data_IF_933726296129
#
_entry.id   IF_933726296129
#
_cell.length_a   1.000
_cell.length_b   1.000
_cell.length_c   1.000
_cell.angle_alpha   90.00
_cell.angle_beta   90.00
_cell.angle_gamma   90.00
#
_symmetry.space_group_name_H-M   'P 1'
#
loop_
_entity.id
_entity.type
_entity.pdbx_description
1 polymer ?
#
# COMPACT_ATOMS: atom_id res chain seq x y z
N UNK A 1 31.65 7.77 -13.60
CA UNK A 1 30.89 7.03 -12.23
C UNK A 1 29.72 7.29 -13.32
N UNK A 2 28.75 6.03 -12.83
CA UNK A 2 27.60 5.69 -13.52
C UNK A 2 26.59 6.57 -12.95
N UNK A 3 26.01 7.02 -13.39
CA UNK A 3 24.70 8.02 -13.09
C UNK A 3 23.19 7.56 -12.51
N UNK A 4 23.17 6.47 -12.33
CA UNK A 4 21.91 5.43 -12.23
C UNK A 4 21.90 4.85 -10.92
N UNK A 5 20.73 4.76 -10.89
CA UNK A 5 20.06 4.27 -9.57
C UNK A 5 20.26 2.44 -9.60
N UNK A 6 21.21 1.79 -8.77
CA UNK A 6 21.12 0.56 -8.30
C UNK A 6 20.20 -0.01 -7.43
N UNK A 7 19.90 -1.21 -7.78
CA UNK A 7 18.32 -2.22 -7.51
C UNK A 7 19.02 -3.10 -7.46
N UNK A 8 19.10 -3.97 -6.23
CA UNK A 8 19.49 -5.28 -6.00
C UNK A 8 18.14 -6.04 -5.10
N UNK A 9 17.37 -6.71 -5.51
CA UNK A 9 16.77 -7.59 -4.73
C UNK A 9 16.61 -9.20 -4.88
N UNK A 10 16.12 -9.53 -3.14
CA UNK A 10 16.13 -10.63 -2.78
C UNK A 10 15.45 -11.11 -2.13
N UNK A 11 15.19 -12.40 -1.80
CA UNK A 11 14.22 -13.00 -0.68
C UNK A 11 14.50 -14.64 -0.09
N UNK A 12 13.91 -14.91 1.11
CA UNK A 12 13.95 -16.02 1.45
C UNK A 12 13.28 -16.81 1.90
N UNK A 13 12.88 -18.08 1.83
CA UNK A 13 11.89 -18.48 2.71
C UNK A 13 12.28 -19.74 4.26
N UNK A 14 13.65 -19.34 4.56
CA UNK A 14 13.76 -20.00 5.73
C UNK A 14 12.54 -19.48 6.59
N UNK A 15 12.33 -20.82 7.72
CA UNK A 15 11.51 -20.42 9.11
C UNK A 15 12.34 -19.53 10.06
N UNK A 16 13.55 -19.40 10.59
CA UNK A 16 14.71 -19.16 10.95
C UNK A 16 14.68 -17.72 10.67
N UNK A 17 14.36 -16.87 11.37
CA UNK A 17 14.25 -15.14 11.24
C UNK A 17 15.71 -15.07 10.81
N UNK A 18 17.25 -15.56 11.49
CA UNK A 18 18.37 -15.12 11.83
C UNK A 18 19.11 -15.86 10.08
N UNK A 19 18.47 -17.04 9.51
CA UNK A 19 18.98 -17.45 8.43
C UNK A 19 18.23 -16.73 7.24
N UNK A 20 16.71 -16.87 7.47
CA UNK A 20 16.14 -15.69 6.35
C UNK A 20 16.54 -14.45 6.14
N UNK A 21 16.70 -13.65 7.32
CA UNK A 21 17.67 -12.31 6.74
C UNK A 21 19.19 -12.23 5.87
N UNK A 22 19.87 -13.30 6.85
CA UNK A 22 21.05 -13.72 6.18
C UNK A 22 21.27 -14.02 5.22
N UNK A 23 20.29 -14.67 4.22
CA UNK A 23 20.21 -15.15 2.94
C UNK A 23 19.76 -14.06 2.12
N UNK A 24 18.80 -13.03 2.39
CA UNK A 24 18.41 -12.05 2.13
C UNK A 24 19.35 -10.68 1.96
N UNK A 25 20.13 -10.62 2.57
CA UNK A 25 21.28 -10.11 2.81
C UNK A 25 22.09 -9.92 2.20
N UNK A 26 22.64 -11.09 1.51
CA UNK A 26 23.54 -11.38 0.10
C UNK A 26 23.22 -11.18 -0.78
N UNK A 27 21.91 -11.06 -0.90
CA UNK A 27 21.55 -10.91 -2.19
C UNK A 27 20.93 -9.51 -2.35
N UNK A 28 20.89 -8.66 -1.37
CA UNK A 28 20.64 -7.22 -1.75
C UNK A 28 22.12 -6.27 -1.03
N UNK A 29 23.30 -7.06 -0.38
CA UNK A 29 24.30 -6.10 -0.54
C UNK A 29 24.96 -5.77 -1.42
N UNK A 30 25.23 -4.19 -1.62
CA UNK A 30 26.01 -3.30 -2.37
C UNK A 30 26.39 -2.24 -1.73
N UNK A 31 26.95 -1.23 -1.89
CA UNK A 31 28.52 -0.28 -1.72
C UNK A 31 27.24 0.77 -2.07
N UNK A 32 27.10 1.78 -0.74
CA UNK A 32 26.49 2.99 -1.01
C UNK A 32 24.45 2.58 -1.02
N UNK A 33 24.26 1.59 -0.76
CA UNK A 33 22.82 1.44 0.07
C UNK A 33 22.35 2.76 0.57
N UNK A 34 21.53 3.26 0.23
CA UNK A 34 20.46 4.18 0.65
C UNK A 34 19.30 3.48 1.58
N UNK A 35 18.77 2.67 1.57
CA UNK A 35 17.89 1.94 1.71
C UNK A 35 17.54 0.56 1.49
N UNK A 36 16.98 0.02 2.41
CA UNK A 36 16.21 -1.58 2.24
C UNK A 36 15.01 -1.29 2.89
N UNK A 37 14.51 -1.70 1.82
CA UNK A 37 13.14 -2.25 1.85
C UNK A 37 12.48 -3.74 2.45
N UNK A 38 11.95 -3.87 3.25
CA UNK A 38 11.67 -5.18 3.31
C UNK A 38 10.19 -5.59 4.01
N UNK A 39 10.14 -6.85 3.50
CA UNK A 39 8.57 -7.81 3.21
C UNK A 39 8.42 -8.99 3.83
N UNK A 40 8.28 -8.82 4.97
CA UNK A 40 7.94 -10.24 5.77
C UNK A 40 6.65 -10.61 5.45
N UNK A 41 6.54 -12.24 5.86
CA UNK A 41 5.47 -12.85 6.77
C UNK A 41 5.33 -12.93 8.22
N UNK A 42 4.57 -12.31 8.82
CA UNK A 42 3.63 -12.67 10.05
C UNK A 42 4.50 -13.88 11.00
N UNK A 43 4.99 -15.29 10.46
CA UNK A 43 5.58 -15.94 11.26
C UNK A 43 6.42 -15.77 11.89
N UNK A 44 7.33 -14.74 11.61
CA UNK A 44 8.84 -14.96 12.78
C UNK A 44 8.58 -14.06 13.46
N UNK A 45 9.10 -14.52 14.96
CA UNK A 45 9.36 -13.91 15.96
C UNK A 45 9.77 -12.57 15.87
N UNK A 46 9.39 -11.65 16.27
CA UNK A 46 9.37 -10.12 16.39
C UNK A 46 10.41 -9.52 16.53
N UNK A 47 11.08 -9.85 17.75
CA UNK A 47 12.41 -10.00 18.61
C UNK A 47 13.47 -10.32 18.10
N UNK A 48 13.59 -11.59 17.39
CA UNK A 48 14.80 -12.23 16.45
C UNK A 48 14.65 -11.39 14.91
N UNK A 49 13.49 -11.38 14.65
CA UNK A 49 13.23 -11.02 13.21
C UNK A 49 13.60 -9.06 12.92
N UNK A 50 13.27 -8.18 13.83
CA UNK A 50 14.09 -7.16 14.51
C UNK A 50 15.54 -6.95 14.22
N UNK A 51 16.38 -7.86 15.47
CA UNK A 51 17.67 -7.52 15.45
C UNK A 51 18.19 -8.02 14.41
N UNK A 52 17.68 -8.94 13.69
CA UNK A 52 18.35 -9.99 12.58
C UNK A 52 18.39 -8.40 11.44
N UNK A 53 17.67 -8.27 11.24
CA UNK A 53 17.36 -6.60 10.11
C UNK A 53 18.60 -5.77 10.27
N UNK A 54 18.41 -5.48 11.42
CA UNK A 54 19.45 -4.57 12.18
C UNK A 54 20.93 -5.04 11.90
N UNK A 55 20.87 -5.88 11.91
CA UNK A 55 22.81 -6.26 11.91
C UNK A 55 22.97 -6.32 10.90
N UNK A 56 22.22 -7.40 9.75
CA UNK A 56 22.48 -7.94 8.99
C UNK A 56 22.43 -6.88 7.20
N UNK A 57 21.56 -6.30 7.55
CA UNK A 57 21.06 -5.55 6.18
C UNK A 57 21.70 -3.85 6.42
N UNK A 58 22.26 -3.28 5.24
CA UNK A 58 23.19 -2.77 5.23
C UNK A 58 22.21 -0.82 4.99
N UNK A 59 22.40 0.14 5.46
CA UNK A 59 21.96 1.39 5.61
C UNK A 59 20.21 1.33 6.50
N UNK A 60 19.81 2.69 6.45
CA UNK A 60 18.34 2.79 6.82
C UNK A 60 17.59 1.73 6.13
N UNK A 61 16.95 0.68 6.99
CA UNK A 61 15.87 -0.23 7.04
C UNK A 61 14.69 0.32 7.35
N UNK A 62 13.62 -0.34 6.04
CA UNK A 62 12.20 0.08 6.68
C UNK A 62 11.21 -1.36 5.83
N UNK A 63 10.14 -1.24 6.78
CA UNK A 63 9.11 -2.93 6.66
C UNK A 63 7.92 -3.06 6.95
N UNK A 64 7.34 -4.12 6.67
CA UNK A 64 6.31 -4.08 7.62
C UNK A 64 5.96 -5.71 7.32
N UNK A 65 5.03 -6.13 7.94
CA UNK A 65 4.74 -7.62 7.83
C UNK A 65 3.91 -7.22 6.61
N UNK A 66 3.38 -8.64 6.14
CA UNK A 66 2.70 -8.79 4.80
C UNK A 66 1.61 -9.26 4.99
N UNK A 67 0.42 -9.25 3.71
CA UNK A 67 -0.36 -10.63 3.60
C UNK A 67 -0.06 -11.36 1.83
N UNK A 68 1.53 -11.49 1.83
CA UNK A 68 2.07 -11.97 0.52
C UNK A 68 3.23 -10.85 0.03
N UNK A 69 4.25 -11.18 -0.71
CA UNK A 69 5.12 -10.17 -1.00
C UNK A 69 5.02 -10.03 -2.90
N UNK A 70 5.70 -9.14 -3.64
CA UNK A 70 5.83 -8.93 -4.36
C UNK A 70 7.24 -9.37 -4.83
N UNK A 71 8.06 -9.47 -6.15
CA UNK A 71 9.54 -9.60 -6.05
C UNK A 71 9.57 -9.62 -7.46
N UNK A 72 10.65 -10.00 -8.17
CA UNK A 72 11.27 -10.81 -9.16
C UNK A 72 10.82 -12.31 -9.77
N UNK A 73 9.97 -12.59 -8.82
CA UNK A 73 9.34 -13.84 -9.52
C UNK A 73 7.94 -13.70 -9.38
N UNK A 74 6.87 -12.75 -8.99
CA UNK A 74 5.94 -12.24 -8.78
C UNK A 74 5.32 -12.14 -7.20
N UNK A 75 4.13 -12.93 -7.15
CA UNK A 75 3.28 -13.03 -5.82
C UNK A 75 4.48 -13.86 -5.88
N UNK A 76 4.77 -13.73 -3.98
CA UNK A 76 4.98 -14.52 -2.88
C UNK A 76 4.10 -15.07 -1.75
N UNK A 77 4.57 -16.03 -1.20
CA UNK A 77 3.53 -16.36 -0.12
C UNK A 77 4.33 -16.56 1.27
N UNK A 78 4.64 -16.28 2.44
CA UNK A 78 5.61 -16.33 3.34
C UNK A 78 6.76 -16.06 3.08
N UNK A 79 7.46 -16.02 4.30
CA UNK A 79 9.08 -15.64 4.37
C UNK A 79 9.20 -14.68 4.24
N UNK A 80 10.33 -13.80 3.27
CA UNK A 80 10.83 -12.66 3.38
C UNK A 80 11.52 -11.76 2.39
N UNK A 81 10.86 -11.09 1.84
CA UNK A 81 11.45 -10.15 0.73
C UNK A 81 12.01 -8.99 0.66
N UNK A 82 12.71 -8.40 -0.12
CA UNK A 82 13.63 -7.36 0.09
C UNK A 82 14.21 -6.94 -1.05
N UNK A 83 14.57 -5.07 -1.34
CA UNK A 83 15.34 -4.61 -1.77
C UNK A 83 16.22 -3.51 -1.37
N UNK A 84 17.52 -3.66 -1.77
CA UNK A 84 18.32 -2.25 -1.35
C UNK A 84 18.42 -1.21 -2.78
N UNK A 85 17.91 -0.24 -2.43
CA UNK A 85 18.50 1.09 -3.51
C UNK A 85 19.84 2.32 -2.88
N UNK A 86 20.91 1.81 -4.07
CA UNK A 86 21.92 2.45 -4.32
C UNK A 86 22.37 3.82 -4.98
N UNK A 87 23.19 4.38 -4.71
CA UNK A 87 23.17 5.13 -5.56
C UNK A 87 23.42 6.99 -5.42
N UNK A 88 24.11 7.75 -5.80
CA UNK A 88 24.43 9.06 -5.37
C UNK A 88 22.87 9.97 -5.82
N UNK A 89 21.89 9.71 -6.58
CA UNK A 89 20.94 10.42 -7.29
C UNK A 89 19.89 10.14 -6.34
N UNK A 90 19.43 9.08 -5.35
CA UNK A 90 18.66 9.39 -4.74
C UNK A 90 18.99 8.90 -3.16
N UNK A 91 18.17 9.66 -1.79
CA UNK A 91 18.72 9.30 -0.23
C UNK A 91 17.22 9.52 0.12
N UNK A 92 17.23 8.45 0.77
CA UNK A 92 15.85 8.02 1.71
C UNK A 92 15.92 8.72 3.11
N UNK A 93 15.20 9.23 3.64
CA UNK A 93 14.72 9.45 5.47
C UNK A 93 13.72 8.79 5.69
N UNK A 94 13.59 7.91 6.48
CA UNK A 94 12.63 7.59 7.60
C UNK A 94 12.44 8.53 8.54
N UNK A 95 11.09 8.17 8.89
CA UNK A 95 10.72 8.58 10.26
C UNK A 95 9.97 8.17 10.99
N UNK A 96 9.56 7.47 12.41
CA UNK A 96 9.14 6.77 13.17
C UNK A 96 7.87 7.65 13.51
N UNK A 97 6.55 7.38 13.27
CA UNK A 97 5.22 7.99 13.56
C UNK A 97 4.82 6.80 14.79
N UNK A 98 4.86 6.96 16.46
CA UNK A 98 4.53 6.20 17.13
C UNK A 98 4.36 6.77 18.34
N UNK A 99 3.50 6.72 19.26
CA UNK A 99 1.97 5.83 18.85
C UNK A 99 1.37 6.47 18.27
N UNK A 100 0.32 6.24 17.09
CA UNK A 100 -0.88 6.47 16.16
C UNK A 100 -1.91 7.41 16.57
N UNK A 101 -2.00 7.06 17.95
CA UNK A 101 -3.29 8.12 18.70
C UNK A 101 -2.71 9.13 18.83
N UNK A 102 -1.30 9.46 19.08
CA UNK A 102 -0.68 10.90 19.71
C UNK A 102 -0.31 11.39 18.34
N UNK A 103 -0.55 11.30 16.38
CA UNK A 103 0.32 11.26 15.52
C UNK A 103 0.79 12.89 15.65
N UNK A 104 -0.17 13.78 15.87
CA UNK A 104 -0.29 14.90 15.03
C UNK A 104 0.73 15.91 15.44
N UNK A 105 1.76 16.47 16.52
CA UNK A 105 2.98 17.00 17.04
C UNK A 105 4.07 16.58 15.94
N UNK A 106 3.98 14.89 16.41
CA UNK A 106 4.85 13.75 14.82
C UNK A 106 5.17 14.44 13.60
N UNK A 107 3.69 14.37 13.09
CA UNK A 107 3.52 14.42 12.10
C UNK A 107 3.97 16.51 11.65
N UNK A 108 3.69 17.38 11.96
CA UNK A 108 4.55 18.81 12.58
C UNK A 108 5.62 18.80 12.16
N UNK A 109 6.52 18.26 13.06
CA UNK A 109 8.17 18.06 13.48
C UNK A 109 8.70 17.35 11.79
N UNK A 110 8.22 15.98 11.78
CA UNK A 110 7.94 15.90 10.43
C UNK A 110 7.91 16.59 9.14
N UNK A 111 7.07 17.60 8.66
CA UNK A 111 6.63 18.57 7.83
C UNK A 111 7.82 19.19 7.67
N UNK A 112 8.32 20.12 9.03
CA UNK A 112 9.25 21.02 9.13
C UNK A 112 10.20 20.49 9.07
N UNK A 113 10.78 19.46 9.34
CA UNK A 113 12.50 18.56 8.45
C UNK A 113 12.23 18.50 7.27
N UNK A 114 11.21 17.94 6.67
CA UNK A 114 10.94 17.34 5.16
C UNK A 114 10.98 18.82 4.39
N UNK A 115 10.27 19.78 4.52
CA UNK A 115 10.31 20.85 3.54
C UNK A 115 12.15 21.77 3.82
N UNK A 116 12.52 21.66 5.14
CA UNK A 116 14.47 21.57 5.20
C UNK A 116 14.54 21.29 4.61
N UNK A 117 14.77 19.65 4.12
CA UNK A 117 15.69 18.89 2.94
C UNK A 117 15.52 18.98 2.20
N UNK A 118 14.31 19.47 1.68
CA UNK A 118 13.49 19.98 0.24
C UNK A 118 14.60 20.88 -0.34
N UNK A 119 14.56 22.36 0.56
CA UNK A 119 15.37 23.29 -0.03
C UNK A 119 16.55 23.46 0.42
N UNK A 120 16.88 22.30 1.14
CA UNK A 120 18.25 22.53 0.97
C UNK A 120 19.16 21.57 -0.20
N UNK A 121 18.37 20.67 -0.54
CA UNK A 121 18.70 19.73 -1.62
C UNK A 121 18.07 20.22 -3.07
N UNK A 122 17.32 21.27 -3.03
CA UNK A 122 16.79 21.24 -4.59
C UNK A 122 16.30 20.29 -5.30
N UNK A 123 15.47 19.04 -4.73
CA UNK A 123 15.79 18.10 -5.38
C UNK A 123 13.94 17.62 -5.08
N UNK A 124 13.51 17.39 -6.55
CA UNK A 124 12.18 16.35 -6.44
C UNK A 124 12.25 15.36 -5.10
N UNK A 125 10.99 15.50 -4.82
CA UNK A 125 10.65 14.53 -3.43
C UNK A 125 9.23 14.02 -3.85
N UNK A 126 8.91 12.60 -2.65
CA UNK A 126 7.91 12.24 -2.84
C UNK A 126 8.01 11.39 -1.10
N UNK A 127 6.73 10.34 -0.91
CA UNK A 127 6.57 10.05 0.59
C UNK A 127 6.12 8.62 0.12
N UNK A 128 7.39 7.85 1.08
CA UNK A 128 6.53 5.96 0.78
C UNK A 128 5.80 5.97 2.56
N UNK A 129 4.65 5.45 2.81
CA UNK A 129 4.40 5.49 3.86
C UNK A 129 4.02 3.49 4.08
N UNK A 130 4.17 3.55 5.31
CA UNK A 130 3.92 1.85 6.24
C UNK A 130 3.12 2.29 7.09
N UNK A 131 2.47 1.59 7.38
CA UNK A 131 1.01 2.00 8.87
C UNK A 131 1.17 0.41 9.00
N UNK A 132 0.54 0.20 10.11
CA UNK A 132 0.35 -0.89 10.75
C UNK A 132 -1.38 -0.88 10.45
N UNK A 133 -1.54 -2.08 9.38
CA UNK A 133 -2.72 -1.93 8.70
C UNK A 133 -4.52 -2.44 9.78
N UNK A 134 -3.88 -2.85 11.08
CA UNK A 134 -5.07 -3.08 11.78
C UNK A 134 -5.73 -1.65 13.03
N UNK A 135 -4.50 -0.48 13.01
CA UNK A 135 -4.82 0.70 13.85
C UNK A 135 -5.88 1.02 13.54
N UNK A 136 -6.63 1.56 12.57
CA UNK A 136 -7.92 2.16 12.16
C UNK A 136 -7.24 3.74 12.15
N UNK A 137 -6.02 3.96 11.91
CA UNK A 137 -5.70 5.17 11.34
C UNK A 137 -5.05 5.46 10.36
N UNK A 138 -5.20 5.04 9.83
CA UNK A 138 -4.57 5.06 8.10
C UNK A 138 -5.18 6.64 7.47
N UNK A 139 -6.25 6.44 7.77
CA UNK A 139 -7.06 7.91 7.11
C UNK A 139 -6.82 9.15 7.72
N UNK A 140 -6.70 9.17 8.86
CA UNK A 140 -6.29 10.49 9.72
C UNK A 140 -4.72 10.74 9.41
N UNK A 141 -3.91 9.97 9.17
CA UNK A 141 -2.66 9.69 9.51
C UNK A 141 -2.22 10.38 8.10
N UNK A 142 -2.79 9.75 6.84
CA UNK A 142 -2.60 10.16 5.80
C UNK A 142 -2.86 11.49 5.30
N UNK A 143 -4.02 11.50 6.15
CA UNK A 143 -4.77 13.37 5.59
C UNK A 143 -3.59 14.05 6.48
N UNK A 144 -3.81 13.69 7.29
CA UNK A 144 -2.51 15.10 8.32
C UNK A 144 -1.32 15.40 7.62
N UNK A 145 -0.57 13.88 7.26
CA UNK A 145 0.61 14.05 6.39
C UNK A 145 0.57 14.76 5.35
N UNK A 146 -0.41 14.90 4.26
CA UNK A 146 -0.79 15.46 3.01
C UNK A 146 -0.93 16.79 3.19
N UNK A 147 -1.52 17.43 4.27
CA UNK A 147 -1.74 18.26 4.24
C UNK A 147 -0.64 19.25 4.96
N UNK A 148 0.15 18.42 6.08
CA UNK A 148 1.14 19.48 6.32
C UNK A 148 2.64 19.22 5.84
N UNK A 149 2.54 18.74 4.52
CA UNK A 149 3.69 18.69 3.35
C UNK A 149 3.74 18.87 2.44
N UNK A 150 2.01 19.74 2.29
CA UNK A 150 1.84 20.41 1.00
C UNK A 150 1.93 19.49 -0.24
N UNK A 151 2.81 19.89 -1.52
CA UNK A 151 3.22 19.60 -2.83
C UNK A 151 3.95 17.88 -2.65
N UNK A 152 4.17 17.20 -1.63
CA UNK A 152 5.11 16.24 -1.81
C UNK A 152 3.62 15.34 -1.98
N UNK A 153 4.23 14.65 -2.71
CA UNK A 153 3.28 13.17 -3.04
C UNK A 153 3.51 12.21 -2.62
N UNK A 154 2.62 11.56 -2.23
CA UNK A 154 2.71 10.32 -0.54
C UNK A 154 1.89 9.22 -1.28
N UNK A 155 2.62 7.98 -1.54
CA UNK A 155 2.32 6.86 -1.83
C UNK A 155 2.49 5.46 -0.74
N UNK A 156 1.89 4.87 -0.28
CA UNK A 156 2.27 3.56 1.37
C UNK A 156 1.03 2.57 0.47
N UNK A 157 1.11 2.01 1.55
CA UNK A 157 0.96 0.10 2.25
C UNK A 157 0.40 0.13 3.51
N UNK A 158 -0.42 -0.15 4.02
CA UNK A 158 -1.16 -1.35 5.35
C UNK A 158 -0.51 -2.31 5.05
N UNK A 159 0.37 -2.76 6.49
CA UNK A 159 0.52 -3.73 7.10
C UNK A 159 -0.51 -4.60 6.77
N UNK A 160 -0.07 -6.08 6.59
CA UNK A 160 -1.20 -7.73 6.82
C UNK A 160 -0.45 -8.49 7.54
N UNK A 161 -1.07 -9.42 7.82
CA UNK A 161 -0.58 -10.66 8.29
C UNK A 161 -1.66 -11.76 8.13
N UNK A 162 -1.39 -12.43 6.37
CA UNK A 162 -1.89 -13.24 5.59
C UNK A 162 -3.33 -13.84 6.03
N UNK A 163 -4.08 -12.92 6.27
CA UNK A 163 -5.44 -12.47 6.21
C UNK A 163 -6.36 -13.30 7.84
N UNK A 164 -5.32 -12.73 8.87
CA UNK A 164 -5.74 -13.29 10.14
C UNK A 164 -5.90 -12.23 10.35
N UNK A 165 -5.69 -11.28 10.03
CA UNK A 165 -6.52 -10.12 10.72
C UNK A 165 -6.34 -10.01 12.49
N UNK A 166 -5.09 -10.04 12.94
CA UNK A 166 -4.98 -10.59 14.58
C UNK A 166 -3.69 -9.18 14.76
N UNK A 167 -2.75 -9.22 14.11
CA UNK A 167 -1.34 -8.40 14.62
C UNK A 167 -0.77 -7.88 13.39
N UNK A 168 -0.81 -7.20 12.90
CA UNK A 168 0.52 -6.11 11.74
C UNK A 168 1.67 -5.31 12.53
N UNK A 169 2.38 -5.62 11.88
CA UNK A 169 3.63 -4.33 12.53
C UNK A 169 4.41 -3.65 11.36
N UNK A 170 4.69 -2.64 11.78
CA UNK A 170 5.84 -1.96 11.02
C UNK A 170 7.12 -1.88 11.38
N UNK A 171 8.28 -2.29 10.42
CA UNK A 171 9.77 -2.05 11.64
C UNK A 171 10.41 -1.09 11.57
N UNK A 172 11.26 -0.36 12.52
CA UNK A 172 12.14 0.87 12.73
C UNK A 172 12.73 0.14 13.55
N UNK A 173 13.96 0.17 13.12
CA UNK A 173 15.23 0.41 14.08
C UNK A 173 15.52 -0.85 15.21
N UNK A 174 15.47 -1.60 14.31
CA UNK A 174 15.64 -3.53 15.12
C UNK A 174 13.86 -3.83 15.94
N UNK A 175 13.18 -2.88 15.54
CA UNK A 175 11.82 -3.25 16.36
C UNK A 175 10.68 -3.37 15.32
N UNK A 176 9.76 -4.15 15.42
CA UNK A 176 8.67 -4.42 14.51
C UNK A 176 7.82 -3.66 16.13
N UNK A 177 7.17 -2.48 15.52
CA UNK A 177 6.26 -1.66 16.32
C UNK A 177 4.70 -1.67 15.72
N UNK A 178 3.58 -2.42 16.40
CA UNK A 178 1.82 -1.85 16.34
C UNK A 178 1.47 -0.37 16.54
N UNK A 179 0.59 -0.16 16.51
CA UNK A 179 0.04 1.27 16.69
C UNK A 179 1.07 2.20 16.11
N UNK A 180 2.09 2.05 15.02
CA UNK A 180 3.03 2.81 14.14
C UNK A 180 2.89 2.68 12.86
N UNK A 181 3.40 3.79 11.93
CA UNK A 181 3.48 4.89 11.02
C UNK A 181 5.13 4.60 10.74
N UNK A 182 5.94 4.31 9.66
CA UNK A 182 6.96 4.46 9.35
C UNK A 182 7.11 5.70 7.86
N UNK A 183 6.77 6.39 8.10
CA UNK A 183 7.17 7.45 6.38
C UNK A 183 8.22 7.86 6.25
N UNK A 184 8.78 7.54 4.97
CA UNK A 184 10.08 7.71 4.16
C UNK A 184 9.91 8.78 3.56
N UNK A 185 10.95 9.92 3.20
CA UNK A 185 11.38 10.92 2.41
C UNK A 185 11.71 10.01 0.94
N UNK A 186 12.07 9.88 0.21
CA UNK A 186 12.51 10.29 -0.80
C UNK A 186 12.94 11.18 -1.49
N UNK A 187 14.18 11.86 -1.55
CA UNK A 187 14.77 12.56 -2.14
C UNK A 187 15.62 12.21 -3.37
N UNK A 188 15.20 13.05 -4.70
CA UNK A 188 15.85 12.39 -5.69
C UNK A 188 15.62 13.32 -6.90
N UNK A 189 17.45 13.26 -8.14
CA UNK A 189 17.15 13.87 -9.50
C UNK A 189 16.16 12.73 -10.29
N UNK A 190 16.43 11.60 -9.99
CA UNK A 190 15.58 10.66 -10.98
C UNK A 190 14.29 11.11 -10.89
N UNK A 191 13.53 10.83 -12.60
CA UNK A 191 12.54 11.22 -12.96
C UNK A 191 11.48 10.06 -12.38
N UNK A 192 10.30 9.94 -11.44
CA UNK A 192 9.91 9.00 -10.72
C UNK A 192 7.90 9.87 -10.84
N UNK A 193 7.45 8.73 -10.92
CA UNK A 193 5.90 8.69 -11.48
C UNK A 193 4.93 8.13 -10.00
N UNK A 194 4.26 8.77 -8.97
CA UNK A 194 3.34 7.84 -8.49
C UNK A 194 2.12 7.37 -8.46
N UNK A 195 1.51 6.52 -9.00
CA UNK A 195 0.10 6.27 -9.46
C UNK A 195 -0.78 4.77 -8.81
N UNK A 196 -1.75 5.12 -9.02
CA UNK A 196 -2.76 4.67 -8.56
C UNK A 196 -3.59 3.28 -10.20
N UNK A 197 -3.47 2.26 -9.69
CA UNK A 197 -4.38 1.41 -10.66
C UNK A 197 -5.62 0.57 -10.10
N UNK A 198 -6.98 0.59 -10.35
CA UNK A 198 -7.81 -0.34 -9.84
C UNK A 198 -8.58 -0.39 -11.57
N UNK A 199 -9.15 -1.71 -11.79
CA UNK A 199 -9.67 -2.41 -12.48
C UNK A 199 -11.34 -1.91 -12.59
N UNK A 200 -12.19 -1.38 -11.60
CA UNK A 200 -12.87 -1.17 -11.43
C UNK A 200 -13.47 0.38 -12.26
N UNK A 201 -14.58 0.19 -12.84
CA UNK A 201 -15.59 1.39 -12.88
C UNK A 201 -16.58 1.79 -12.23
N UNK A 202 -16.92 3.00 -12.36
CA UNK A 202 -18.19 3.47 -11.94
C UNK A 202 -19.37 2.86 -13.09
N UNK A 203 -20.64 2.39 -12.32
CA UNK A 203 -21.55 2.59 -13.15
C UNK A 203 -22.86 3.52 -12.78
N UNK A 204 -24.03 3.77 -13.72
CA UNK A 204 -25.22 4.66 -12.95
C UNK A 204 -25.47 4.48 -11.60
N UNK A 205 -25.51 3.32 -11.16
CA UNK A 205 -26.30 2.97 -10.05
C UNK A 205 -24.93 3.79 -9.17
N UNK A 206 -26.15 5.13 -8.37
CA UNK A 206 -25.64 5.30 -7.46
C UNK A 206 -26.41 5.79 -5.77
N UNK A 207 -25.95 5.49 -4.60
CA UNK A 207 -26.57 5.43 -3.09
C UNK A 207 -25.77 6.72 -2.27
N UNK A 208 -26.55 7.04 -1.46
CA UNK A 208 -26.24 7.93 -0.45
C UNK A 208 -26.51 7.35 1.68
N UNK A 209 -25.47 7.41 1.70
CA UNK A 209 -25.02 7.06 3.14
C UNK A 209 -25.38 8.01 4.08
N UNK A 210 -26.86 7.31 4.40
CA UNK A 210 -27.88 8.24 5.70
C UNK A 210 -27.76 8.22 6.87
N UNK A 211 -27.18 6.72 7.31
CA UNK A 211 -26.58 6.98 8.72
C UNK A 211 -25.11 6.05 8.92
N UNK A 212 -23.86 6.53 9.94
CA UNK A 212 -22.70 5.77 9.75
C UNK A 212 -21.91 6.29 10.96
N UNK A 213 -21.30 5.44 11.56
CA UNK A 213 -20.14 5.71 12.36
C UNK A 213 -18.86 5.62 11.84
N UNK A 214 -18.17 6.61 11.35
CA UNK A 214 -17.12 6.39 10.16
C UNK A 214 -15.80 6.03 11.24
N UNK A 215 -15.53 6.28 12.72
CA UNK A 215 -14.83 5.90 13.67
C UNK A 215 -14.77 4.10 13.89
N UNK A 216 -15.68 3.56 13.58
CA UNK A 216 -16.13 1.86 13.74
C UNK A 216 -15.87 1.63 12.07
N UNK A 217 -16.02 2.16 11.14
CA UNK A 217 -16.09 2.07 9.61
C UNK A 217 -17.80 1.46 9.41
N UNK A 218 -18.79 1.52 9.90
CA UNK A 218 -19.95 1.07 10.05
C UNK A 218 -20.76 2.03 8.91
N UNK A 219 -21.47 1.66 8.03
CA UNK A 219 -22.59 2.09 7.41
C UNK A 219 -23.63 1.43 8.03
N UNK A 220 -24.62 2.15 8.23
CA UNK A 220 -26.14 1.88 8.59
C UNK A 220 -27.00 1.40 8.29
N UNK A 221 -27.08 3.18 7.27
CA UNK A 221 -28.61 3.60 6.36
C UNK A 221 -27.42 3.29 4.95
N UNK A 222 -28.13 3.33 3.86
CA UNK A 222 -28.47 3.93 2.48
C UNK A 222 -29.62 4.46 2.16
N UNK A 223 -30.06 5.45 1.44
CA UNK A 223 -30.97 6.06 1.03
C UNK A 223 -32.65 5.88 2.06
N UNK A 224 -32.12 5.89 3.31
CA UNK A 224 -32.66 5.78 4.31
C UNK A 224 -33.50 4.57 4.52
N UNK A 225 -32.94 3.13 4.01
CA UNK A 225 -32.63 1.92 4.31
C UNK A 225 -31.96 1.13 4.96
N UNK A 226 -31.96 0.14 5.94
CA UNK A 226 -31.33 -0.55 6.12
C UNK A 226 -29.74 -0.92 5.40
N UNK A 227 -28.53 -0.42 5.26
CA UNK A 227 -27.29 -0.85 4.68
C UNK A 227 -27.14 -2.09 3.90
N UNK A 228 -27.26 -3.17 4.33
CA UNK A 228 -27.30 -4.36 3.76
C UNK A 228 -28.75 -4.94 2.45
N UNK A 229 -29.58 -4.09 2.96
CA UNK A 229 -30.54 -4.36 2.32
C UNK A 229 -31.01 -3.55 0.90
N UNK A 230 -30.84 -2.60 1.68
CA UNK A 230 -30.38 -1.55 0.15
C UNK A 230 -29.48 -2.03 -0.16
N UNK A 231 -27.96 -2.15 -0.06
CA UNK A 231 -26.77 -2.66 -1.13
C UNK A 231 -27.29 -3.86 -1.89
N UNK A 232 -28.00 -4.47 -1.55
CA UNK A 232 -28.47 -5.91 -1.85
C UNK A 232 -29.23 -5.48 -3.16
N UNK A 233 -30.74 -4.72 -2.71
CA UNK A 233 -31.44 -4.23 -3.98
C UNK A 233 -30.71 -3.63 -5.21
N UNK A 234 -29.85 -3.13 -4.82
CA UNK A 234 -29.22 -2.25 -5.88
C UNK A 234 -28.48 -2.64 -6.90
N UNK A 235 -27.86 -3.92 -6.31
CA UNK A 235 -26.82 -5.07 -7.09
C UNK A 235 -27.65 -5.74 -7.62
N UNK A 236 -28.94 -5.97 -7.31
CA UNK A 236 -30.04 -7.38 -7.61
C UNK A 236 -29.75 -8.34 -7.23
N UNK A 237 -29.40 -8.77 -5.85
CA UNK A 237 -29.68 -9.62 -4.85
C UNK A 237 -30.12 -9.91 -3.69
N UNK A 238 -29.92 -10.46 -2.98
CA UNK A 238 -30.81 -11.31 -1.51
C UNK A 238 -29.41 -10.82 -0.37
N UNK A 239 -29.88 -9.66 0.84
CA UNK A 239 -29.15 -9.97 1.52
C UNK A 239 -28.41 -11.46 2.01
N UNK A 240 -29.08 -12.62 2.06
CA UNK A 240 -28.48 -13.78 2.14
C UNK A 240 -27.66 -13.77 1.31
N UNK A 241 -27.42 -13.50 -0.05
CA UNK A 241 -26.47 -14.20 -1.06
C UNK A 241 -25.55 -12.91 -0.63
N UNK A 242 -25.47 -11.97 0.08
CA UNK A 242 -24.20 -11.17 0.33
C UNK A 242 -23.33 -11.79 0.73
N UNK A 243 -21.74 -11.67 0.74
CA UNK A 243 -20.48 -12.42 1.15
C UNK A 243 -19.74 -11.72 0.13
N UNK A 244 -18.05 -12.15 0.86
CA UNK A 244 -16.96 -11.59 0.37
C UNK A 244 -16.74 -11.49 -0.94
N UNK A 245 -17.35 -12.33 -1.67
CA UNK A 245 -17.25 -12.39 -3.21
C UNK A 245 -18.36 -11.59 -3.95
N UNK A 246 -19.44 -11.47 -3.00
CA UNK A 246 -20.19 -10.38 -4.28
C UNK A 246 -19.91 -9.22 -4.07
N UNK A 247 -19.28 -8.94 -2.80
CA UNK A 247 -18.39 -7.50 -2.55
C UNK A 247 -17.23 -7.13 -3.32
N UNK A 248 -16.91 -8.02 -3.36
CA UNK A 248 -15.59 -7.66 -4.29
C UNK A 248 -15.50 -7.70 -5.89
N UNK A 249 -16.73 -8.34 -5.88
CA UNK A 249 -16.96 -7.94 -7.69
C UNK A 249 -18.16 -6.47 -7.86
N UNK A 250 -18.96 -6.06 -6.62
CA UNK A 250 -19.10 -4.86 -7.09
C UNK A 250 -19.11 -4.14 -6.09
N UNK A 251 -17.69 -3.99 -5.47
CA UNK A 251 -17.69 -2.67 -4.79
C UNK A 251 -18.32 -1.38 -4.66
N UNK A 252 -18.43 -0.64 -3.25
CA UNK A 252 -18.68 1.24 -3.82
C UNK A 252 -17.76 2.05 -3.99
N UNK A 253 -17.48 3.19 -5.36
CA UNK A 253 -16.66 4.24 -5.28
C UNK A 253 -17.24 5.17 -4.75
N UNK A 254 -16.04 6.25 -3.93
CA UNK A 254 -16.23 7.84 -4.09
C UNK A 254 -15.54 8.64 -5.01
N UNK A 255 -16.33 9.14 -5.67
CA UNK A 255 -15.86 10.19 -6.50
C UNK A 255 -15.00 11.59 -5.84
N UNK A 256 -13.93 11.60 -5.59
CA UNK A 256 -13.07 12.95 -5.06
C UNK A 256 -12.30 13.61 -6.42
N UNK A 257 -13.25 14.96 -6.81
CA UNK A 257 -12.06 15.48 -7.76
C UNK A 257 -12.89 14.71 -9.09
N UNK A 258 -11.97 14.36 -10.10
CA UNK A 258 -12.16 13.76 -11.20
C UNK A 258 -12.03 12.35 -10.84
N UNK A 259 -11.85 11.60 -10.18
CA UNK A 259 -11.10 9.95 -10.11
C UNK A 259 -12.12 9.25 -8.82
N UNK A 260 -12.08 8.11 -9.16
CA UNK A 260 -12.96 7.21 -8.50
C UNK A 260 -12.09 6.37 -7.61
N UNK A 261 -12.31 6.16 -6.28
CA UNK A 261 -11.45 5.27 -4.90
C UNK A 261 -12.61 4.02 -4.32
N UNK A 262 -12.43 2.79 -4.81
CA UNK A 262 -12.83 1.90 -4.31
C UNK A 262 -12.72 2.05 -2.79
N UNK A 263 -14.32 1.82 -2.14
CA UNK A 263 -14.46 1.20 -0.64
C UNK A 263 -14.76 -0.16 -0.65
N UNK A 264 -13.93 -0.64 0.17
CA UNK A 264 -14.73 -1.84 -0.08
C UNK A 264 -15.22 -2.18 0.94
N UNK A 265 -16.32 -3.09 1.07
CA UNK A 265 -17.42 -3.82 2.25
C UNK A 265 -16.67 -5.03 2.57
N UNK A 266 -16.49 -5.06 4.09
CA UNK A 266 -15.83 -6.34 5.01
C UNK A 266 -16.82 -7.52 5.00
N UNK A 267 -17.65 -7.06 5.72
CA UNK A 267 -19.15 -7.79 6.23
C UNK A 267 -19.90 -7.31 6.38
N UNK A 268 -21.39 -7.87 6.72
CA UNK A 268 -22.99 -7.30 7.50
C UNK A 268 -22.45 -7.69 9.05
N UNK A 269 -22.66 -6.98 9.38
CA UNK A 269 -23.02 -6.92 11.00
C UNK A 269 -24.20 -7.24 10.94
N UNK A 270 -24.37 -8.35 12.69
CA UNK A 270 -25.68 -8.77 13.04
C UNK A 270 -27.16 -7.86 12.95
N UNK A 271 -27.17 -6.22 12.82
CA UNK A 271 -27.77 -5.75 13.03
C UNK A 271 -28.32 -5.08 11.71
N UNK A 272 -27.59 -5.50 10.61
CA UNK A 272 -27.64 -5.42 8.84
C UNK A 272 -26.92 -4.05 8.54
N UNK A 273 -25.83 -3.69 9.57
CA UNK A 273 -24.85 -2.82 9.22
C UNK A 273 -23.64 -3.49 7.87
N UNK A 274 -23.17 -2.46 7.19
CA UNK A 274 -22.40 -2.71 6.71
C UNK A 274 -21.03 -2.45 7.10
N UNK A 275 -19.76 -3.21 7.43
CA UNK A 275 -18.58 -2.96 7.76
C UNK A 275 -17.65 -2.70 6.66
N UNK A 276 -16.97 -1.36 6.42
CA UNK A 276 -15.97 -1.20 5.30
C UNK A 276 -14.41 -1.36 5.81
N UNK A 277 -13.10 -1.55 4.75
CA UNK A 277 -12.15 -1.38 5.20
C UNK A 277 -11.57 0.21 5.21
N UNK A 278 -12.20 0.92 5.04
CA UNK A 278 -12.63 2.33 5.17
C UNK A 278 -13.42 2.89 5.88
N UNK A 279 -13.07 4.26 6.41
CA UNK A 279 -14.57 4.77 6.66
C UNK A 279 -15.31 5.68 5.89
N UNK A 280 -16.37 6.04 6.15
CA UNK A 280 -17.15 6.32 5.21
C UNK A 280 -17.62 7.56 5.76
N UNK A 281 -18.44 9.04 5.57
CA UNK A 281 -18.84 9.82 6.43
C UNK A 281 -20.02 9.60 5.62
N UNK A 282 -21.52 10.70 7.02
CA UNK A 282 -22.50 10.31 6.65
C UNK A 282 -23.16 11.79 5.74
N UNK A 283 -23.41 11.35 4.57
CA UNK A 283 -23.86 12.21 3.35
C UNK A 283 -23.60 12.27 2.29
N UNK A 284 -22.45 10.90 2.41
CA UNK A 284 -21.65 10.81 1.07
C UNK A 284 -22.30 10.22 0.09
N UNK A 285 -22.33 11.02 -1.07
CA UNK A 285 -22.72 9.79 -2.62
C UNK A 285 -21.72 8.88 -3.01
N UNK A 286 -21.80 7.35 -3.09
CA UNK A 286 -21.33 6.14 -3.26
C UNK A 286 -21.83 6.17 -4.91
N UNK A 287 -20.49 5.33 -5.65
CA UNK A 287 -21.27 4.49 -7.17
C UNK A 287 -21.18 3.34 -7.33
N UNK A 288 -21.78 2.37 -7.78
CA UNK A 288 -21.44 0.60 -7.36
C UNK A 288 -20.39 0.85 -9.13
N UNK A 289 -19.68 -0.02 -8.54
CA UNK A 289 -18.42 0.10 -9.58
C UNK A 289 -18.72 -1.72 -9.91
N UNK A 290 -18.12 -1.89 -11.12
CA UNK A 290 -18.08 -2.88 -11.75
C UNK A 290 -16.64 -2.89 -12.16
N UNK A 291 -15.61 -4.44 -11.82
CA UNK A 291 -14.82 -4.98 -12.49
C UNK A 291 -14.89 -4.64 -14.26
N UNK A 292 -13.39 -4.61 -14.70
CA UNK A 292 -13.36 -5.02 -15.81
C UNK A 292 -11.87 -6.09 -16.07
N UNK A 293 -11.57 -6.05 -16.89
CA UNK A 293 -10.40 -7.22 -17.25
C UNK A 293 -8.90 -6.95 -16.75
N UNK A 294 -8.79 -7.41 -15.33
CA UNK A 294 -7.35 -7.12 -14.39
C UNK A 294 -6.61 -7.14 -15.34
N UNK A 295 -6.50 -8.03 -16.09
CA UNK A 295 -5.21 -8.18 -16.74
C UNK A 295 -4.76 -7.11 -17.77
N UNK A 296 -5.92 -6.79 -18.65
CA UNK A 296 -5.49 -5.64 -19.82
C UNK A 296 -5.42 -4.14 -19.13
N UNK A 297 -6.37 -4.28 -17.97
CA UNK A 297 -6.26 -2.67 -17.21
C UNK A 297 -5.02 -2.88 -16.69
N UNK A 298 -4.48 -3.30 -16.31
CA UNK A 298 -2.69 -3.21 -15.55
C UNK A 298 -1.83 -2.94 -16.50
N UNK A 299 -2.06 -4.28 -17.55
CA UNK A 299 -0.92 -4.05 -18.44
C UNK A 299 -0.79 -2.75 -19.85
N UNK A 300 -2.33 -2.35 -19.66
CA UNK A 300 -2.03 -0.57 -20.15
C UNK A 300 -1.71 0.27 -19.42
N UNK A 301 -2.18 0.29 -17.68
CA UNK A 301 -1.12 1.15 -17.01
C UNK A 301 0.31 0.91 -16.87
N UNK A 302 0.83 -0.17 -16.93
CA UNK A 302 2.17 -0.55 -17.13
C UNK A 302 2.92 0.64 -18.27
N UNK A 303 2.22 -0.21 -19.59
CA UNK A 303 2.50 0.49 -20.73
C UNK A 303 2.96 1.96 -20.70
N UNK A 304 1.53 2.72 -20.63
CA UNK A 304 1.49 4.02 -19.63
C UNK A 304 2.29 4.24 -19.16
N UNK A 305 2.84 3.67 -18.22
CA UNK A 305 4.07 3.83 -17.39
C UNK A 305 5.57 4.06 -17.91
N UNK A 306 5.34 3.53 -18.27
CA UNK A 306 6.48 3.07 -19.28
C UNK A 306 6.90 3.99 -20.06
N UNK A 307 5.99 3.94 -21.07
CA UNK A 307 6.13 5.41 -22.21
C UNK A 307 6.66 6.80 -21.23
N UNK A 308 5.51 6.95 -20.50
CA UNK A 308 6.15 8.27 -19.49
C UNK A 308 7.52 8.32 -18.83
N UNK A 309 7.65 7.31 -18.59
CA UNK A 309 8.67 7.26 -17.71
C UNK A 309 10.43 7.27 -18.38
N UNK A 310 9.91 6.36 -19.52
CA UNK A 310 11.31 4.86 -20.10
C UNK A 310 10.81 3.61 -19.22
N UNK A 311 11.96 3.14 -19.20
CA UNK A 311 12.40 1.87 -18.38
C UNK A 311 12.74 1.66 -17.35
N UNK A 312 11.33 1.71 -16.13
CA UNK A 312 11.74 1.75 -14.92
C UNK A 312 13.00 0.84 -14.40
N UNK A 313 13.79 1.59 -13.32
CA UNK A 313 14.66 0.73 -12.25
C UNK A 313 13.90 0.18 -11.46
N UNK A 314 12.98 0.17 -10.79
CA UNK A 314 12.15 -0.33 -10.13
C UNK A 314 10.80 0.52 -9.97
N UNK A 315 10.03 -0.30 -9.63
CA UNK A 315 8.58 -0.20 -8.94
C UNK A 315 8.37 -0.42 -7.78
N UNK A 316 7.86 -0.01 -6.36
CA UNK A 316 7.76 0.24 -5.27
C UNK A 316 6.26 -0.08 -5.13
N UNK A 317 5.54 -1.51 -5.03
CA UNK A 317 4.31 -1.04 -4.93
C UNK A 317 3.33 -2.25 -3.80
N UNK A 318 2.01 -1.65 -4.00
CA UNK A 318 1.49 -1.46 -2.42
C UNK A 318 0.15 -2.55 -3.24
N UNK A 319 0.41 -3.75 -3.38
CA UNK A 319 -0.89 -4.18 -3.78
C UNK A 319 -2.43 -5.01 -3.27
N UNK A 320 -3.60 -4.17 -2.96
CA UNK A 320 -4.64 -4.79 -2.11
C UNK A 320 -4.47 -6.34 -2.13
N UNK A 321 -4.84 -6.95 -1.07
CA UNK A 321 -4.77 -8.24 -0.99
C UNK A 321 -6.38 -8.61 -1.65
N UNK A 322 -7.10 -7.76 -1.25
CA UNK A 322 -8.03 -8.21 -1.80
C UNK A 322 -8.28 -8.27 -3.69
N UNK A 323 -7.27 -7.54 -3.69
CA UNK A 323 -6.80 -7.94 -5.66
C UNK A 323 -6.77 -9.02 -5.98
N UNK A 324 -5.53 -9.49 -5.21
CA UNK A 324 -4.94 -10.91 -5.17
C UNK A 324 -6.06 -12.44 -5.49
N UNK A 325 -6.74 -12.04 -3.93
CA UNK A 325 -7.73 -12.57 -3.63
C UNK A 325 -8.86 -12.89 -4.97
N UNK A 326 -9.29 -11.88 -5.43
CA UNK A 326 -9.96 -11.93 -7.22
C UNK A 326 -8.99 -12.48 -8.03
N UNK A 327 -7.91 -12.23 -8.21
CA UNK A 327 -6.88 -12.88 -9.08
C UNK A 327 -7.07 -14.63 -9.12
N UNK A 328 -6.98 -14.68 -7.68
CA UNK A 328 -7.03 -16.24 -7.41
C UNK A 328 -8.20 -17.05 -8.15
N UNK A 329 -8.69 -16.15 -7.13
CA UNK A 329 -10.33 -16.95 -7.59
C UNK A 329 -10.65 -17.12 -9.07
N UNK A 330 -10.30 -16.09 -10.17
CA UNK A 330 -10.59 -15.82 -11.74
C UNK A 330 -9.24 -17.09 -12.18
N UNK A 331 -8.32 -17.15 -11.47
CA UNK A 331 -6.88 -18.05 -11.95
C UNK A 331 -6.30 -17.53 -13.03
N UNK A 332 -6.10 -16.28 -12.55
CA UNK A 332 -4.97 -15.29 -13.19
C UNK A 332 -3.80 -14.88 -12.39
N UNK A 333 -3.97 -15.09 -10.87
CA UNK A 333 -2.65 -14.33 -10.34
C UNK A 333 -1.48 -15.02 -10.69
N UNK A 334 -1.09 -16.15 -11.40
CA UNK A 334 0.49 -16.36 -11.97
C UNK A 334 0.42 -15.25 -12.93
N UNK A 335 -0.30 -15.04 -14.15
CA UNK A 335 -0.04 -13.98 -15.25
C UNK A 335 -0.19 -12.65 -14.94
N UNK A 336 -0.81 -12.26 -13.83
CA UNK A 336 -0.78 -10.80 -13.06
C UNK A 336 0.78 -10.91 -12.41
N UNK A 337 1.36 -11.90 -11.85
CA UNK A 337 2.40 -12.11 -10.55
C UNK A 337 3.38 -12.01 -11.52
N UNK A 338 3.53 -12.50 -12.72
CA UNK A 338 4.66 -12.32 -13.78
C UNK A 338 4.69 -10.92 -14.71
N UNK A 339 3.48 -10.49 -15.10
CA UNK A 339 3.12 -9.04 -15.24
C UNK A 339 4.03 -8.39 -14.68
N UNK A 340 4.16 -8.16 -13.19
CA UNK A 340 4.46 -7.17 -12.37
C UNK A 340 5.67 -7.57 -12.20
N UNK A 341 6.68 -8.70 -12.25
CA UNK A 341 7.60 -9.16 -12.16
C UNK A 341 8.82 -8.34 -13.26
N UNK A 342 8.06 -8.52 -14.18
CA UNK A 342 8.61 -7.89 -15.83
C UNK A 342 8.68 -6.54 -15.67
N UNK A 343 7.77 -6.07 -15.41
CA UNK A 343 7.75 -4.55 -14.91
C UNK A 343 8.77 -4.29 -13.49
N UNK A 344 9.65 -5.01 -13.15
CA UNK A 344 10.29 -4.80 -11.77
C UNK A 344 9.45 -4.53 -10.82
N UNK A 345 8.18 -4.74 -10.66
CA UNK A 345 7.45 -4.06 -9.05
C UNK A 345 8.44 -4.96 -7.93
N UNK A 346 8.78 -4.64 -7.28
CA UNK A 346 8.51 -5.04 -5.75
C UNK A 346 7.48 -4.25 -4.35
N UNK A 347 7.17 -4.98 -3.94
CA UNK A 347 6.23 -5.04 -2.95
C UNK A 347 5.90 -5.60 -2.25
N UNK A 348 4.65 -5.56 -1.94
CA UNK A 348 3.68 -6.50 -0.84
C UNK A 348 2.35 -6.22 -1.23
N UNK A 349 1.53 -7.41 -0.58
CA UNK A 349 -0.39 -7.64 -0.56
C UNK A 349 -0.06 -6.81 0.81
N UNK A 350 -0.88 -5.79 0.50
CA UNK A 350 -1.15 -4.67 1.93
C UNK A 350 -3.06 -5.45 2.22
N UNK A 351 -3.27 -4.56 3.64
CA UNK A 351 -4.43 -4.21 4.01
C UNK A 351 -5.41 -3.23 3.45
N UNK A 352 -4.86 -2.02 2.67
CA UNK A 352 -5.24 -0.90 2.66
C UNK A 352 -4.62 0.18 1.84
N UNK A 353 -4.60 0.58 1.03
CA UNK A 353 -3.44 1.74 0.19
C UNK A 353 -3.14 2.98 0.60
N UNK A 354 -1.83 3.52 0.28
CA UNK A 354 -2.52 5.38 0.46
C UNK A 354 -1.67 5.85 -0.92
N UNK A 355 -2.69 6.93 -1.19
CA UNK A 355 -2.20 7.77 -2.34
C UNK A 355 -2.78 9.45 -2.00
N UNK A 356 -1.80 10.29 -1.69
CA UNK A 356 -1.83 11.22 -1.76
C UNK A 356 -2.61 11.56 -0.35
N UNK A 357 -4.05 12.33 0.23
CA UNK A 357 -4.24 12.21 0.93
C UNK A 357 -5.71 11.42 1.00
N UNK A 358 -5.60 10.47 0.57
CA UNK A 358 -6.91 9.35 0.61
C UNK A 358 -5.94 8.09 0.87
N UNK A 359 -7.15 7.43 1.70
CA UNK A 359 -7.17 6.21 2.11
C UNK A 359 -7.40 5.27 0.88
N UNK A 360 -7.25 4.24 0.62
CA UNK A 360 -7.91 3.46 -0.77
C UNK A 360 -8.18 1.69 -0.44
N UNK A 361 -9.04 1.14 -0.90
CA UNK A 361 -8.89 -0.22 -1.09
C UNK A 361 -8.99 -0.93 -2.32
N UNK A 362 -8.71 -2.00 -2.45
CA UNK A 362 -8.62 -2.37 -3.82
C UNK A 362 -7.83 -2.10 -5.11
N UNK A 363 -6.83 -1.51 -4.64
CA UNK A 363 -6.34 -0.75 -5.33
C UNK A 363 -4.57 -1.66 -5.47
N UNK A 364 -3.88 -0.85 -6.64
CA UNK A 364 -2.50 -1.13 -6.71
C UNK A 364 -2.20 0.25 -7.04
N UNK A 365 -1.18 0.81 -5.51
CA UNK A 365 -0.67 1.93 -5.60
C UNK A 365 1.08 1.55 -6.06
N UNK A 366 1.27 2.55 -6.00
CA UNK A 366 3.30 2.53 -6.25
C UNK A 366 3.57 4.12 -6.91
N UNK A 367 4.69 3.78 -6.63
CA UNK A 367 5.83 4.44 -7.56
C UNK A 367 7.10 3.81 -7.94
N UNK A 368 7.11 4.39 -9.45
CA UNK A 368 8.07 3.99 -10.29
C UNK A 368 8.99 5.29 -10.41
N UNK A 369 10.41 4.77 -10.47
CA UNK A 369 11.48 5.49 -10.41
C UNK A 369 12.58 4.77 -11.62
N UNK A 370 12.42 5.99 -12.30
CA UNK A 370 13.58 5.83 -13.16
C UNK A 370 15.14 5.49 -13.27
N UNK A 371 15.73 4.66 -13.98
CA UNK A 371 17.15 4.19 -13.81
C UNK A 371 18.08 5.42 -14.55
N UNK A 372 17.69 6.18 -14.72
CA UNK A 372 18.83 7.72 -16.14
C UNK A 372 18.06 8.64 -15.59
N UNK A 373 18.43 9.41 -15.11
CA UNK A 373 18.94 11.01 -15.63
C UNK A 373 17.83 11.47 -16.55
N UNK A 374 16.67 12.43 -16.89
CA UNK A 374 16.77 13.02 -18.19
C UNK A 374 17.54 13.31 -18.83
N UNK A 375 17.99 13.05 -20.14
CA UNK A 375 19.12 14.16 -20.77
C UNK A 375 19.13 15.25 -21.19
#
# INVERSE_FOLDING_TARGET
MQSHLRVQQGKSFKKNAWEAVSELAVQIDQPDTQVCLVFFSDEYDPHQLGRALQEHLPGPVIGCTTAGQLSGTGFQRGGISGVSLAGSKLTARPYLIFPLSSQSEQVIAIAEDVQRLINESGSPAFGFLLVDGLSMKEEPLISALYMALGNVPIVGGSAGDNLKFRQTSVYYDGKLLQNAAVFTLFLTTLPFYIFKHQHFQPTTTRLVVTEADPEKRLVKEINGEPAAKAYAELIGTTVDQLNATVFSRNPVMLRIENDYFVRSISNIEPDGSLRFFCAIDVGRVLTIGRGNSAIKSLNNDLTKLSEALGEPAIILGCDCILRRLEMEEQGIDDDIGRMLAENKVVGFSTYGEQINSVHVNQTFTGVAISGKSRC
#
